data_IF_841841492081
#
_entry.id   IF_841841492081
#
_cell.length_a   1.000
_cell.length_b   1.000
_cell.length_c   1.000
_cell.angle_alpha   90.00
_cell.angle_beta   90.00
_cell.angle_gamma   90.00
#
_symmetry.space_group_name_H-M   'P 1'
#
loop_
_entity.id
_entity.type
_entity.pdbx_description
1 polymer ?
#
# COMPACT_ATOMS: atom_id res chain seq x y z
N UNK A 1 4.82 6.39 13.31
CA UNK A 1 4.77 5.81 11.82
C UNK A 1 6.28 5.15 11.57
N UNK A 2 7.19 5.24 12.05
CA UNK A 2 8.92 4.87 12.28
C UNK A 2 8.46 3.37 12.12
N UNK A 3 7.60 2.07 12.82
CA UNK A 3 7.26 1.41 13.03
C UNK A 3 6.51 0.31 11.89
N UNK A 4 5.44 1.49 11.01
CA UNK A 4 4.78 0.94 9.80
C UNK A 4 6.30 0.99 8.42
N UNK A 5 7.26 2.00 8.50
CA UNK A 5 8.22 1.99 7.83
C UNK A 5 8.37 0.81 7.72
N UNK A 6 9.62 0.39 8.71
CA UNK A 6 9.67 -0.49 9.34
C UNK A 6 9.19 -2.03 8.76
N UNK A 7 8.06 -2.48 9.10
CA UNK A 7 7.65 -3.54 8.61
C UNK A 7 7.20 -3.59 7.35
N UNK A 8 6.98 -2.36 6.72
CA UNK A 8 6.93 -2.68 5.28
C UNK A 8 8.38 -2.65 4.45
N UNK A 9 9.31 -2.25 5.06
CA UNK A 9 10.49 -2.84 4.24
C UNK A 9 11.06 -4.37 4.51
N UNK A 10 10.30 -5.05 5.56
CA UNK A 10 10.49 -6.08 5.93
C UNK A 10 9.68 -6.88 5.35
N UNK A 11 8.61 -6.52 4.68
CA UNK A 11 7.61 -7.06 3.79
C UNK A 11 8.12 -7.13 2.18
N UNK A 12 8.57 -5.82 2.29
CA UNK A 12 9.39 -6.41 1.11
C UNK A 12 10.31 -6.72 0.36
N UNK A 13 11.14 -6.92 1.43
CA UNK A 13 12.11 -8.07 1.54
C UNK A 13 11.73 -9.69 1.57
N UNK A 14 10.51 -9.94 2.59
CA UNK A 14 9.95 -11.19 2.19
C UNK A 14 9.31 -11.17 0.77
N UNK A 15 8.99 -10.38 0.09
CA UNK A 15 8.66 -11.02 -1.16
C UNK A 15 9.54 -11.29 -2.02
N UNK A 16 10.66 -9.96 -2.04
CA UNK A 16 11.62 -10.75 -3.01
C UNK A 16 12.43 -12.32 -2.67
N UNK A 17 12.04 -12.86 -1.25
CA UNK A 17 12.35 -13.99 -1.09
C UNK A 17 11.81 -15.42 -2.58
N UNK A 18 10.58 -14.95 -2.35
CA UNK A 18 9.83 -15.70 -3.89
C UNK A 18 10.72 -15.62 -5.30
N UNK A 19 11.38 -14.57 -5.19
CA UNK A 19 12.19 -14.40 -6.55
C UNK A 19 13.50 -15.40 -6.32
N UNK A 20 14.05 -15.05 -5.00
CA UNK A 20 14.98 -16.11 -5.24
C UNK A 20 15.03 -17.58 -4.59
N UNK A 21 13.82 -17.81 -4.75
CA UNK A 21 13.42 -19.39 -4.47
C UNK A 21 13.46 -19.79 -5.93
N UNK A 22 12.68 -18.68 -6.53
CA UNK A 22 12.51 -19.06 -8.23
C UNK A 22 13.54 -19.32 -8.89
N UNK A 23 15.12 -18.54 -8.36
CA UNK A 23 16.22 -18.69 -9.37
C UNK A 23 16.77 -19.57 -9.07
N UNK A 24 16.74 -20.38 -7.60
CA UNK A 24 17.31 -21.13 -7.06
C UNK A 24 16.26 -22.82 -7.82
N UNK A 25 15.50 -22.92 -8.19
CA UNK A 25 14.41 -24.03 -8.18
C UNK A 25 14.81 -23.78 -10.04
N UNK A 26 14.65 -22.48 -10.46
CA UNK A 26 14.99 -22.68 -11.96
C UNK A 26 15.98 -23.43 -12.30
N UNK A 27 17.27 -23.05 -11.61
CA UNK A 27 18.82 -23.79 -12.07
C UNK A 27 18.67 -24.93 -11.48
N UNK A 28 18.28 -25.44 -10.39
CA UNK A 28 18.53 -26.56 -9.32
C UNK A 28 17.52 -27.51 -10.08
N UNK A 29 16.54 -27.66 -10.34
CA UNK A 29 15.99 -28.54 -10.23
C UNK A 29 14.94 -28.58 -11.76
N UNK A 30 15.40 -30.03 -12.53
CA UNK A 30 15.16 -30.24 -13.96
C UNK A 30 13.49 -31.02 -14.22
N UNK A 31 12.23 -30.27 -13.48
CA UNK A 31 11.47 -31.15 -13.66
C UNK A 31 10.82 -30.10 -14.58
N UNK A 32 10.00 -30.49 -15.52
CA UNK A 32 9.07 -30.22 -16.38
C UNK A 32 7.99 -29.23 -15.63
N UNK A 33 8.37 -28.72 -15.07
CA UNK A 33 7.15 -27.75 -14.39
C UNK A 33 7.70 -25.95 -14.16
N UNK A 34 6.91 -25.03 -14.19
CA UNK A 34 7.18 -23.72 -14.31
C UNK A 34 6.90 -23.03 -13.12
N UNK A 35 7.85 -22.61 -12.70
CA UNK A 35 7.77 -21.85 -10.91
C UNK A 35 7.75 -20.07 -10.93
N UNK A 36 6.98 -20.07 -12.07
CA UNK A 36 6.65 -18.57 -12.48
C UNK A 36 5.71 -18.09 -11.05
N UNK A 37 4.71 -19.03 -10.50
CA UNK A 37 4.08 -18.58 -9.80
C UNK A 37 4.62 -18.25 -8.56
N UNK A 38 6.02 -18.43 -8.40
CA UNK A 38 6.84 -17.65 -7.22
C UNK A 38 6.96 -16.05 -7.48
N UNK A 39 7.00 -15.65 -9.13
CA UNK A 39 7.14 -14.43 -9.29
C UNK A 39 5.66 -13.37 -9.33
N UNK A 40 4.53 -14.05 -9.71
CA UNK A 40 3.25 -13.86 -9.50
C UNK A 40 2.97 -13.35 -7.64
N UNK A 41 3.74 -14.46 -6.94
CA UNK A 41 3.49 -14.36 -5.75
C UNK A 41 4.41 -12.90 -5.20
N UNK A 42 5.41 -13.11 -5.40
CA UNK A 42 6.12 -11.65 -5.08
C UNK A 42 5.85 -10.59 -5.53
N UNK A 43 5.28 -9.85 -6.79
CA UNK A 43 3.99 -8.96 -7.18
C UNK A 43 3.12 -8.85 -6.24
N UNK A 44 2.57 -9.68 -5.86
CA UNK A 44 1.01 -9.86 -5.16
C UNK A 44 1.43 -9.35 -3.37
N UNK A 45 2.60 -10.08 -3.31
CA UNK A 45 3.12 -9.74 -1.80
C UNK A 45 3.90 -8.06 -1.52
N UNK A 46 4.33 -8.12 -3.06
CA UNK A 46 5.19 -6.40 -2.70
C UNK A 46 4.02 -5.34 -3.07
N UNK A 47 2.88 -5.45 -3.83
CA UNK A 47 1.66 -4.47 -3.78
C UNK A 47 0.82 -4.15 -2.23
N UNK A 48 0.90 -5.90 -1.73
CA UNK A 48 0.29 -6.00 -0.51
C UNK A 48 0.95 -5.10 0.70
N UNK A 49 2.53 -5.52 0.51
CA UNK A 49 3.20 -4.51 1.37
C UNK A 49 2.69 -3.03 1.48
N UNK A 50 2.83 -2.46 0.02
CA UNK A 50 2.83 -0.85 -0.46
C UNK A 50 1.20 -0.51 0.37
N UNK A 51 0.46 -1.42 -0.29
CA UNK A 51 -1.47 -1.04 0.61
C UNK A 51 -1.31 -0.84 2.12
N UNK A 52 -0.51 -2.02 2.84
CA UNK A 52 -0.34 -2.27 3.86
C UNK A 52 0.19 -0.97 4.42
N UNK A 53 1.39 -0.33 3.83
CA UNK A 53 2.15 1.09 4.32
C UNK A 53 0.96 1.96 4.40
N UNK A 54 0.25 2.36 2.94
CA UNK A 54 -0.76 3.58 3.01
C UNK A 54 -1.62 3.56 4.15
N UNK A 55 -2.32 2.00 4.55
CA UNK A 55 -3.33 1.86 5.74
C UNK A 55 -2.72 2.69 6.79
N UNK A 56 -1.66 2.11 7.56
CA UNK A 56 -0.75 2.31 8.38
C UNK A 56 -0.76 4.01 8.51
N UNK A 57 0.07 4.49 7.24
CA UNK A 57 0.46 5.78 8.04
C UNK A 57 -0.66 6.55 8.10
N UNK A 58 -1.89 6.29 7.01
CA UNK A 58 -2.86 6.84 7.53
C UNK A 58 -3.69 6.67 8.87
N UNK A 59 -4.12 5.41 9.54
CA UNK A 59 -4.47 5.20 10.61
C UNK A 59 -3.52 5.80 11.64
N UNK A 60 -2.41 5.88 11.60
CA UNK A 60 -1.42 6.17 12.50
C UNK A 60 -1.74 8.07 12.91
N UNK A 61 -1.36 8.41 11.21
CA UNK A 61 -1.60 10.14 11.48
C UNK A 61 -3.07 10.70 11.91
N UNK A 62 -4.07 10.09 11.71
CA UNK A 62 -5.44 10.40 12.11
C UNK A 62 -5.43 9.83 13.85
N UNK A 63 -4.87 9.39 14.27
CA UNK A 63 -4.68 9.20 15.66
C UNK A 63 -3.69 10.37 16.14
N UNK A 64 -2.70 10.80 15.55
CA UNK A 64 -2.02 11.79 15.61
C UNK A 64 -2.67 13.29 16.14
N UNK A 65 -3.68 13.31 15.06
CA UNK A 65 -4.54 14.31 14.80
C UNK A 65 -5.96 14.25 15.70
N UNK A 66 -6.26 13.17 16.27
CA UNK A 66 -6.92 12.88 17.05
C UNK A 66 -6.53 13.36 18.55
N UNK A 67 -5.46 13.50 18.64
CA UNK A 67 -4.44 13.14 19.96
C UNK A 67 -4.00 14.66 20.01
N UNK A 68 -3.92 15.43 19.03
CA UNK A 68 -3.64 16.42 18.92
C UNK A 68 -1.69 16.56 18.80
N UNK A 69 -1.65 15.58 18.41
CA UNK A 69 0.11 16.07 17.74
C UNK A 69 0.24 16.30 16.53
N UNK A 70 -0.77 16.13 15.75
CA UNK A 70 -0.61 16.80 13.92
C UNK A 70 -2.23 17.54 14.07
N UNK A 71 -1.80 18.65 13.60
CA UNK A 71 -2.49 19.84 12.99
C UNK A 71 -3.99 18.80 11.88
N UNK A 72 -4.84 18.64 12.32
CA UNK A 72 -5.96 18.46 11.41
C UNK A 72 -6.38 18.67 9.64
N UNK A 73 -6.15 18.59 9.35
CA UNK A 73 -6.56 17.89 7.69
C UNK A 73 -8.42 18.51 7.57
N UNK A 74 -8.19 19.37 6.21
CA UNK A 74 -9.90 19.71 5.80
C UNK A 74 -10.86 18.82 5.95
N UNK A 75 -9.83 17.17 4.59
CA UNK A 75 -10.93 16.15 5.30
C UNK A 75 -10.93 15.27 6.16
N UNK A 76 -9.87 15.08 7.01
CA UNK A 76 -10.34 14.81 8.69
C UNK A 76 -11.25 15.18 9.03
N UNK A 77 -11.38 16.71 8.78
CA UNK A 77 -12.60 17.18 9.69
C UNK A 77 -13.75 16.81 9.21
N UNK A 78 -13.98 16.52 7.66
CA UNK A 78 -15.02 16.37 6.96
C UNK A 78 -15.32 14.72 7.23
N UNK A 79 -14.43 13.74 7.85
CA UNK A 79 -14.80 12.86 7.61
C UNK A 79 -16.09 12.04 9.12
N UNK A 80 -17.19 11.72 8.51
CA UNK A 80 -18.11 10.75 9.26
C UNK A 80 -17.84 10.06 9.87
N UNK A 81 -18.39 10.50 11.50
CA UNK A 81 -18.35 8.89 12.31
C UNK A 81 -19.97 8.61 12.60
N UNK A 82 -20.30 7.15 12.77
CA UNK A 82 -21.96 7.27 13.62
C UNK A 82 -22.29 7.64 14.87
N UNK A 83 -23.14 8.06 15.14
CA UNK A 83 -23.37 8.76 16.69
C UNK A 83 -23.28 7.28 17.23
N UNK A 84 -23.74 6.15 17.09
CA UNK A 84 -23.05 5.25 18.35
C UNK A 84 -21.24 5.76 18.68
N UNK A 85 -20.35 5.89 17.99
CA UNK A 85 -18.75 5.86 17.96
C UNK A 85 -18.95 7.36 18.85
N UNK A 86 -19.56 8.36 18.22
CA UNK A 86 -19.68 9.61 19.13
C UNK A 86 -20.15 9.43 20.56
N UNK A 87 -21.05 8.65 20.95
CA UNK A 87 -21.37 8.21 22.42
C UNK A 87 -20.51 7.47 23.00
N UNK A 88 -20.29 6.29 22.31
CA UNK A 88 -19.07 5.88 22.64
C UNK A 88 -17.45 6.62 22.89
N UNK A 89 -17.01 7.65 22.43
CA UNK A 89 -16.21 8.41 22.61
C UNK A 89 -16.52 9.47 24.22
N UNK A 90 -17.54 10.05 23.81
CA UNK A 90 -18.28 10.70 25.13
C UNK A 90 -18.23 9.91 27.09
N UNK A 91 -18.35 8.67 26.32
CA UNK A 91 -18.72 7.52 27.59
C UNK A 91 -16.97 6.81 27.97
N UNK A 92 -16.26 7.18 26.72
CA UNK A 92 -14.83 6.64 27.21
C UNK A 92 -14.45 6.76 28.81
N UNK A 93 -14.10 5.20 29.08
CA UNK A 93 -13.00 5.43 30.36
C UNK A 93 -12.47 4.09 29.91
N UNK A 94 -12.65 3.31 29.59
CA UNK A 94 -12.03 1.77 29.38
C UNK A 94 -12.47 0.98 28.58
N UNK A 95 -11.71 0.42 27.33
CA UNK A 95 -10.59 1.33 26.92
C UNK A 95 -10.51 2.80 26.47
N UNK A 96 -9.59 3.62 26.47
CA UNK A 96 -9.54 5.26 26.45
C UNK A 96 -9.83 5.32 24.99
N UNK A 97 -10.57 6.89 24.75
CA UNK A 97 -10.65 7.53 23.46
C UNK A 97 -10.42 6.96 22.40
N UNK A 98 -9.16 7.02 22.67
CA UNK A 98 -8.10 6.68 21.04
C UNK A 98 -8.18 5.59 20.86
N UNK A 99 -8.17 4.35 21.50
CA UNK A 99 -8.40 2.87 21.18
C UNK A 99 -9.86 2.82 20.30
N UNK A 100 -10.74 3.53 20.92
CA UNK A 100 -12.43 3.23 20.53
C UNK A 100 -12.22 4.46 19.04
N UNK A 101 -11.80 5.70 18.84
CA UNK A 101 -11.53 6.11 17.30
C UNK A 101 -10.55 5.17 16.54
N UNK A 102 -9.46 4.74 16.79
CA UNK A 102 -8.53 4.37 16.39
C UNK A 102 -9.52 3.12 15.67
N UNK A 103 -10.07 2.03 16.44
CA UNK A 103 -11.18 0.99 15.51
C UNK A 103 -11.75 1.59 14.74
N UNK A 104 -13.01 2.19 14.92
CA UNK A 104 -13.67 3.12 14.15
C UNK A 104 -13.16 3.27 12.95
N UNK A 105 -11.67 4.02 12.93
CA UNK A 105 -11.15 4.28 11.42
C UNK A 105 -10.72 2.87 11.05
N UNK A 106 -10.04 1.78 11.49
CA UNK A 106 -9.69 0.60 10.84
C UNK A 106 -10.47 0.30 10.34
N UNK A 107 -12.04 -0.01 11.39
CA UNK A 107 -13.37 -0.62 10.31
C UNK A 107 -13.53 0.08 8.87
N UNK A 108 -13.46 1.54 9.06
CA UNK A 108 -13.70 1.86 8.08
C UNK A 108 -12.82 1.45 6.78
N UNK A 109 -11.13 1.84 6.82
CA UNK A 109 -10.46 2.51 5.75
C UNK A 109 -9.69 0.69 5.62
N UNK A 110 -10.35 -0.57 6.24
CA UNK A 110 -10.18 -2.06 5.84
C UNK A 110 -11.04 -2.18 4.61
N UNK A 111 -11.69 -1.74 3.99
CA UNK A 111 -12.60 -2.23 2.67
C UNK A 111 -12.32 -1.05 1.66
N UNK A 112 -11.10 -0.48 1.95
CA UNK A 112 -10.47 0.65 1.10
C UNK A 112 -8.83 -0.20 0.80
N UNK A 113 -8.93 -0.21 -0.73
CA UNK A 113 -7.19 -0.55 -1.17
C UNK A 113 -6.91 0.65 -1.62
N UNK A 114 -5.42 0.91 -1.36
CA UNK A 114 -4.48 2.15 -1.20
C UNK A 114 -3.91 1.65 -2.49
N UNK A 115 -3.81 0.76 -3.57
CA UNK A 115 -2.71 0.45 -4.52
C UNK A 115 -3.38 1.36 -5.97
N UNK A 116 -4.46 2.15 -6.06
CA UNK A 116 -4.62 3.18 -6.92
C UNK A 116 -3.71 4.33 -6.49
N UNK A 117 -3.24 5.16 -7.62
CA UNK A 117 -2.78 5.98 -7.69
C UNK A 117 -3.92 7.65 -6.71
N UNK A 118 -4.95 7.50 -7.51
CA UNK A 118 -6.15 8.61 -6.79
C UNK A 118 -6.42 8.09 -5.62
N UNK A 119 -6.44 7.05 -5.36
CA UNK A 119 -6.99 6.45 -3.63
C UNK A 119 -5.66 6.70 -2.65
N UNK A 120 -4.62 6.53 -2.83
CA UNK A 120 -3.36 6.71 -2.17
C UNK A 120 -3.41 8.41 -1.79
N UNK A 121 -3.87 9.22 -3.19
CA UNK A 121 -3.57 10.74 -2.62
C UNK A 121 -5.02 11.18 -2.03
N UNK A 122 -5.93 10.38 -2.08
CA UNK A 122 -7.57 10.43 -1.11
C UNK A 122 -6.97 10.03 -0.04
N UNK A 123 -6.10 8.85 0.59
CA UNK A 123 -6.01 8.28 1.59
C UNK A 123 -5.02 9.25 2.48
N UNK A 124 -3.83 9.86 1.76
CA UNK A 124 -3.20 10.66 2.36
C UNK A 124 -3.72 12.08 2.44
N UNK A 125 -4.81 12.90 1.87
CA UNK A 125 -5.55 13.41 2.11
C UNK A 125 -5.82 13.81 3.61
N UNK A 126 -6.28 12.69 4.42
CA UNK A 126 -6.82 12.18 5.79
C UNK A 126 -5.32 13.53 6.84
N UNK A 127 -4.32 12.77 6.31
CA UNK A 127 -3.29 13.22 7.27
C UNK A 127 -2.29 14.53 6.52
N UNK A 128 -1.81 14.82 5.41
CA UNK A 128 -1.34 15.38 4.52
C UNK A 128 -2.75 16.35 4.11
N UNK A 129 -2.34 17.66 4.46
CA UNK A 129 -2.80 18.79 3.91
C UNK A 129 -1.99 19.36 2.55
N UNK A 130 -1.16 18.79 1.89
CA UNK A 130 -0.81 19.45 0.59
C UNK A 130 -1.69 18.94 -0.84
N UNK A 131 -2.28 20.14 -1.74
CA UNK A 131 -2.54 19.90 -3.42
C UNK A 131 -2.19 19.10 -3.94
N UNK A 132 -0.85 19.34 -4.09
CA UNK A 132 -0.22 18.41 -5.47
C UNK A 132 0.76 17.82 -5.00
N UNK A 133 0.10 16.54 -4.36
CA UNK A 133 0.69 15.24 -3.48
C UNK A 133 1.80 14.60 -4.35
N UNK A 134 1.36 14.63 -5.85
CA UNK A 134 2.05 13.50 -7.07
C UNK A 134 2.75 13.89 -7.29
N UNK A 135 2.84 15.46 -7.31
CA UNK A 135 4.19 16.29 -7.98
C UNK A 135 5.79 16.29 -6.39
N UNK A 136 4.67 16.84 -5.23
CA UNK A 136 5.96 16.29 -3.90
C UNK A 136 6.62 15.06 -3.93
N UNK A 137 5.64 14.07 -4.19
CA UNK A 137 6.04 12.63 -4.24
C UNK A 137 6.88 12.39 -5.51
N UNK A 138 7.22 12.84 -6.95
CA UNK A 138 7.43 13.12 -7.74
C UNK A 138 8.81 13.61 -7.84
N UNK A 139 9.32 15.03 -7.12
CA UNK A 139 10.37 15.42 -6.92
C UNK A 139 11.24 14.53 -5.87
N UNK A 140 11.02 13.50 -5.47
CA UNK A 140 11.95 12.83 -4.41
C UNK A 140 12.08 11.30 -5.10
N UNK A 141 10.92 10.92 -6.33
CA UNK A 141 11.50 9.69 -7.08
C UNK A 141 12.14 10.29 -8.34
N UNK A 142 12.69 11.47 -8.64
CA UNK A 142 12.91 11.84 -9.84
C UNK A 142 12.55 11.44 -10.93
N UNK A 143 11.60 11.17 -11.35
CA UNK A 143 10.52 11.34 -12.10
C UNK A 143 9.37 11.85 -12.52
N UNK A 144 8.71 12.42 -13.56
CA UNK A 144 7.43 12.71 -13.45
C UNK A 144 6.25 11.99 -13.22
N UNK A 145 5.68 13.41 -12.70
CA UNK A 145 4.19 12.80 -11.76
C UNK A 145 3.57 11.39 -12.89
N UNK A 146 2.78 12.12 -14.18
CA UNK A 146 2.69 11.35 -14.44
C UNK A 146 3.11 9.82 -15.03
N UNK A 147 4.14 9.79 -14.49
CA UNK A 147 5.08 8.53 -15.16
C UNK A 147 4.67 7.52 -13.74
N UNK A 148 4.91 8.15 -12.47
CA UNK A 148 4.78 7.50 -11.32
C UNK A 148 3.62 6.95 -10.97
N UNK A 149 2.60 7.79 -11.60
CA UNK A 149 1.28 7.68 -11.33
C UNK A 149 0.87 5.96 -12.48
N UNK A 150 0.91 5.99 -13.51
CA UNK A 150 0.72 5.32 -14.46
C UNK A 150 1.41 3.83 -14.25
N UNK A 151 2.73 3.89 -13.86
CA UNK A 151 3.17 2.95 -13.25
C UNK A 151 2.88 2.60 -12.07
N UNK A 152 2.37 3.34 -10.98
CA UNK A 152 1.49 2.39 -9.97
C UNK A 152 0.35 1.83 -10.37
N UNK A 153 -0.42 2.75 -11.34
CA UNK A 153 -1.62 1.91 -11.80
C UNK A 153 -1.80 0.95 -12.66
N UNK A 154 -0.79 0.90 -13.55
CA UNK A 154 -0.32 -0.68 -14.22
C UNK A 154 0.50 -1.70 -13.28
N UNK A 155 0.91 -1.17 -12.09
CA UNK A 155 1.29 -2.57 -11.13
C UNK A 155 -0.13 -2.98 -10.37
N UNK A 156 -0.85 -2.08 -9.81
CA UNK A 156 -2.47 -2.33 -9.24
C UNK A 156 -3.19 -3.48 -9.86
N UNK A 157 -3.10 -2.95 -11.57
CA UNK A 157 -4.03 -3.46 -12.59
C UNK A 157 -3.21 -5.33 -12.44
N UNK A 158 -1.91 -5.43 -12.84
CA UNK A 158 -1.35 -6.71 -12.69
C UNK A 158 -1.47 -7.39 -11.82
N UNK A 159 -1.56 -7.30 -10.50
CA UNK A 159 -1.68 -7.28 -9.42
C UNK A 159 -3.31 -8.43 -9.07
N UNK A 160 -3.96 -7.29 -9.88
CA UNK A 160 -5.78 -7.32 -9.88
C UNK A 160 -5.78 -8.85 -10.89
N UNK A 161 -4.94 -8.68 -12.05
CA UNK A 161 -5.18 -9.72 -13.09
C UNK A 161 -4.45 -11.13 -12.60
N UNK A 162 -3.66 -11.22 -11.65
CA UNK A 162 -3.15 -12.28 -10.95
C UNK A 162 -4.29 -12.57 -9.88
N UNK A 163 -4.40 -12.11 -9.23
CA UNK A 163 -5.43 -12.43 -7.92
C UNK A 163 -6.55 -12.31 -8.36
N UNK A 164 -7.56 -11.79 -9.33
CA UNK A 164 -8.42 -12.38 -9.58
C UNK A 164 -9.27 -12.76 -11.02
N UNK A 165 -8.20 -12.60 -11.94
CA UNK A 165 -8.32 -13.14 -13.23
C UNK A 165 -7.41 -14.60 -13.44
N UNK A 166 -7.03 -15.16 -12.78
CA UNK A 166 -6.08 -16.23 -12.34
C UNK A 166 -5.03 -16.21 -13.47
N UNK A 167 -4.63 -14.78 -13.56
CA UNK A 167 -3.69 -14.28 -14.45
C UNK A 167 -3.44 -14.85 -15.76
N UNK A 168 -4.31 -14.80 -16.22
CA UNK A 168 -5.33 -15.66 -17.81
C UNK A 168 -5.76 -14.59 -19.10
N UNK A 169 -5.22 -14.28 -19.86
CA UNK A 169 -5.85 -13.48 -21.36
C UNK A 169 -6.51 -14.16 -21.73
N UNK A 170 -7.69 -13.48 -21.84
CA UNK A 170 -9.00 -13.44 -21.93
C UNK A 170 -9.48 -14.32 -23.46
N UNK A 171 -8.22 -13.62 -24.22
CA UNK A 171 -8.52 -14.39 -26.03
C UNK A 171 -7.70 -15.04 -25.94
N UNK A 172 -7.08 -15.59 -25.21
CA UNK A 172 -6.16 -16.91 -25.76
C UNK A 172 -6.58 -18.22 -24.37
N UNK A 173 -6.61 -18.17 -23.26
CA UNK A 173 -6.83 -18.44 -22.35
C UNK A 173 -5.74 -19.42 -21.88
N UNK A 174 -4.24 -18.48 -22.22
CA UNK A 174 -2.97 -19.11 -21.49
C UNK A 174 -2.85 -18.09 -20.43
N UNK A 175 -2.18 -18.51 -19.74
CA UNK A 175 -1.19 -17.45 -18.57
C UNK A 175 -0.81 -16.18 -18.81
N UNK A 176 -0.43 -15.46 -18.71
CA UNK A 176 0.23 -14.07 -18.85
C UNK A 176 1.12 -14.35 -18.40
N UNK A 177 2.37 -14.01 -19.35
CA UNK A 177 4.15 -14.16 -18.95
C UNK A 177 4.27 -13.10 -18.21
N UNK A 178 5.01 -13.95 -17.19
CA UNK A 178 5.82 -13.20 -16.32
C UNK A 178 7.29 -13.07 -16.49
N UNK A 179 8.03 -12.41 -15.92
CA UNK A 179 9.52 -12.34 -16.18
C UNK A 179 10.25 -12.40 -14.65
N UNK A 180 11.39 -12.44 -14.04
CA UNK A 180 11.88 -12.13 -13.04
C UNK A 180 12.37 -10.26 -12.91
N UNK A 181 12.91 -9.89 -14.33
CA UNK A 181 13.00 -8.36 -14.30
C UNK A 181 11.89 -7.51 -14.50
N UNK A 182 10.98 -8.01 -14.74
CA UNK A 182 9.64 -7.31 -14.40
C UNK A 182 9.14 -6.98 -13.03
N UNK A 183 9.28 -8.32 -12.54
CA UNK A 183 8.72 -8.29 -10.61
C UNK A 183 9.84 -7.54 -9.94
N UNK A 184 10.95 -7.36 -10.26
CA UNK A 184 12.43 -6.78 -9.56
C UNK A 184 11.97 -5.21 -9.31
N UNK A 185 11.98 -5.11 -10.74
CA UNK A 185 11.26 -3.66 -11.38
C UNK A 185 9.98 -2.94 -10.84
N UNK A 186 9.06 -3.78 -10.43
CA UNK A 186 7.36 -3.43 -10.13
C UNK A 186 8.27 -3.16 -8.27
N UNK A 187 8.83 -4.39 -8.05
CA UNK A 187 9.03 -4.40 -6.34
C UNK A 187 10.06 -3.16 -5.86
N UNK A 188 10.51 -2.59 -6.87
CA UNK A 188 11.62 -1.51 -6.18
C UNK A 188 11.09 -0.14 -6.77
N UNK A 189 10.54 -0.12 -7.80
CA UNK A 189 9.43 0.79 -7.77
C UNK A 189 8.83 1.30 -6.82
N UNK A 190 7.91 -0.11 -6.18
CA UNK A 190 6.71 -0.19 -4.69
C UNK A 190 7.54 0.62 -3.64
N UNK A 191 9.12 -0.05 -3.65
CA UNK A 191 9.42 0.04 -2.24
C UNK A 191 10.16 1.46 -2.08
N UNK A 192 10.91 2.24 -3.25
CA UNK A 192 11.02 3.43 -3.88
C UNK A 192 10.40 4.33 -2.90
N UNK A 193 9.46 4.26 -3.31
CA UNK A 193 7.80 5.12 -3.75
C UNK A 193 7.63 4.90 -2.22
N UNK A 194 7.10 3.95 -1.68
CA UNK A 194 6.27 3.60 -0.47
C UNK A 194 7.48 4.40 0.68
N UNK A 195 8.91 4.05 0.58
CA UNK A 195 9.57 5.16 1.26
C UNK A 195 9.46 6.99 1.58
N UNK A 196 9.71 6.92 -0.20
CA UNK A 196 9.58 8.46 -0.09
C UNK A 196 8.16 9.15 0.26
N UNK A 197 6.87 8.36 0.01
CA UNK A 197 5.59 8.85 0.45
C UNK A 197 5.76 8.52 2.45
N UNK A 198 6.66 7.90 3.23
CA UNK A 198 6.16 7.61 4.55
C UNK A 198 7.29 9.30 5.14
N UNK A 199 8.44 9.14 4.14
CA UNK A 199 9.30 10.86 4.29
C UNK A 199 8.83 11.80 4.39
N UNK A 200 7.41 12.00 3.37
CA UNK A 200 6.77 13.17 3.11
C UNK A 200 6.14 13.18 4.14
N UNK A 201 5.43 12.00 4.76
CA UNK A 201 4.26 12.51 5.84
C UNK A 201 4.58 11.74 6.98
N UNK A 202 5.72 11.04 7.56
CA UNK A 202 6.07 10.97 8.60
C UNK A 202 6.65 12.10 9.43
N UNK A 203 6.14 13.02 11.02
CA UNK A 203 6.76 13.80 11.96
C UNK A 203 7.67 12.87 12.91
#
# INVERSE_FOLDING_TARGET
MRNALALFNENIMSARHAGGLYDYLTASVTVPASFEDLLRSQVVYAVSAFDKLIHDLVRIGMLEIFTGARPPTPKYLSEPISIQIHSDLISASIPPKEHIFEQAIFRKLKIVSYQDPIKVADGLSYIWDEGQKWQKISEKMAQPDSVIRTTLKLIADRRNTIVHEADIDPLTNEKLSITKSECEELTDFLHRCGNEIAKLVTR
#
